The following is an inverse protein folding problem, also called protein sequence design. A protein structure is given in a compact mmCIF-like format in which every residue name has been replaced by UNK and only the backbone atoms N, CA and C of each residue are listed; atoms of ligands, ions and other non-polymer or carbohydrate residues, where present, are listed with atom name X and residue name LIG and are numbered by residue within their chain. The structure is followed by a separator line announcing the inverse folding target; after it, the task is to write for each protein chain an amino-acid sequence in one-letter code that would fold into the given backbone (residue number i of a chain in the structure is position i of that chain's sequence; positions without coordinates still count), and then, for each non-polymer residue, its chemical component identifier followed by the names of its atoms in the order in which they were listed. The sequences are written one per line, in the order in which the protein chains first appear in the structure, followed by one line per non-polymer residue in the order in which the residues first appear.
data_IF_489896928975
#
_entry.id   IF_489896928975
#
_cell.length_a   1.000
_cell.length_b   1.000
_cell.length_c   1.000
_cell.angle_alpha   90.00
_cell.angle_beta   90.00
_cell.angle_gamma   90.00
#
_symmetry.space_group_name_H-M   'P 1'
#
loop_
_entity.id
_entity.type
_entity.pdbx_description
1 polymer ?
#
# COMPACT_ATOMS: atom_id res chain seq x y z
N UNK A 1 -87.10 46.49 1.02
CA UNK A 1 -85.83 45.52 0.10
C UNK A 1 -84.80 46.18 1.13
N UNK A 2 -84.24 45.45 1.90
CA UNK A 2 -82.98 44.93 2.79
C UNK A 2 -81.73 44.28 1.80
N UNK A 3 -80.67 45.67 2.06
CA UNK A 3 -79.46 44.72 1.48
C UNK A 3 -78.73 44.13 2.25
N UNK A 4 -78.49 42.99 2.67
CA UNK A 4 -77.39 42.95 3.39
C UNK A 4 -75.50 42.64 2.96
N UNK A 5 -74.98 43.47 3.63
CA UNK A 5 -73.78 43.70 3.64
C UNK A 5 -72.93 42.79 3.71
N UNK A 6 -72.33 41.30 3.22
CA UNK A 6 -71.18 40.43 3.76
C UNK A 6 -70.04 40.94 3.75
N UNK A 7 -69.42 41.54 4.53
CA UNK A 7 -67.93 41.35 4.54
C UNK A 7 -66.77 40.10 4.41
N UNK A 8 -66.09 40.44 3.86
CA UNK A 8 -65.17 38.80 3.98
C UNK A 8 -64.25 39.12 5.17
N UNK A 9 -64.70 38.38 5.90
CA UNK A 9 -63.77 37.67 7.57
C UNK A 9 -62.46 36.90 6.80
N UNK A 10 -61.21 37.76 6.33
CA UNK A 10 -60.07 36.87 6.16
C UNK A 10 -59.14 36.09 7.34
N UNK A 11 -59.45 34.88 7.07
CA UNK A 11 -58.90 33.91 8.22
C UNK A 11 -57.45 34.24 8.33
N UNK A 12 -56.81 34.85 9.43
CA UNK A 12 -55.80 35.14 9.67
C UNK A 12 -55.33 33.68 10.35
N UNK A 13 -55.73 32.55 10.31
CA UNK A 13 -54.98 31.12 10.84
C UNK A 13 -54.18 30.61 9.89
N UNK A 14 -54.33 31.16 8.33
CA UNK A 14 -53.58 30.33 7.03
C UNK A 14 -52.26 31.09 7.08
N UNK A 15 -51.88 31.92 7.81
CA UNK A 15 -50.72 32.59 7.68
C UNK A 15 -49.26 32.06 8.20
N UNK A 16 -50.16 31.52 9.55
CA UNK A 16 -49.00 31.18 10.55
C UNK A 16 -48.86 29.90 10.10
N UNK A 17 -49.83 28.76 10.04
CA UNK A 17 -49.63 27.78 9.67
C UNK A 17 -48.15 27.26 7.91
N UNK A 18 -48.46 28.47 7.30
CA UNK A 18 -47.62 29.00 5.98
C UNK A 18 -46.14 28.99 6.22
N UNK A 19 -46.22 30.13 7.43
CA UNK A 19 -44.90 30.21 7.71
C UNK A 19 -43.91 28.97 8.68
N UNK A 20 -44.96 28.10 9.29
CA UNK A 20 -44.49 27.40 9.96
C UNK A 20 -43.89 25.93 9.35
N UNK A 21 -44.69 26.05 7.79
CA UNK A 21 -44.19 24.90 6.96
C UNK A 21 -42.67 25.02 6.32
N UNK A 22 -43.06 26.38 6.05
CA UNK A 22 -41.26 27.05 5.57
C UNK A 22 -40.45 26.92 6.14
N UNK A 23 -40.83 27.03 7.34
CA UNK A 23 -39.56 26.70 8.64
C UNK A 23 -39.06 25.32 8.40
N UNK A 24 -39.54 24.25 8.16
CA UNK A 24 -39.17 22.84 8.70
C UNK A 24 -38.46 22.28 7.16
N UNK A 25 -39.08 23.11 6.17
CA UNK A 25 -38.54 22.22 5.10
C UNK A 25 -36.50 22.68 4.76
N UNK A 26 -36.04 23.79 5.94
CA UNK A 26 -34.98 23.81 5.09
C UNK A 26 -33.87 23.14 6.33
N UNK A 27 -34.22 22.32 6.90
CA UNK A 27 -33.53 21.51 8.08
C UNK A 27 -32.52 20.03 7.14
N UNK A 28 -33.19 19.66 5.56
CA UNK A 28 -32.22 18.79 5.16
C UNK A 28 -31.17 19.28 4.31
N UNK A 29 -30.59 20.31 4.50
CA UNK A 29 -29.24 19.87 4.01
C UNK A 29 -28.16 19.19 4.88
N UNK A 30 -28.29 17.88 4.43
CA UNK A 30 -27.42 16.62 4.75
C UNK A 30 -26.16 16.62 3.74
N UNK A 31 -25.51 17.65 4.74
CA UNK A 31 -23.50 17.72 4.11
C UNK A 31 -23.73 16.07 3.68
N UNK A 32 -23.61 15.63 2.39
CA UNK A 32 -22.82 14.60 1.49
C UNK A 32 -21.57 14.60 2.54
N UNK A 33 -20.88 13.98 3.22
CA UNK A 33 -19.73 13.91 4.03
C UNK A 33 -19.40 13.20 2.52
N UNK A 34 -18.29 13.78 1.63
CA UNK A 34 -17.51 13.51 0.63
C UNK A 34 -16.82 12.36 1.01
N UNK A 35 -16.95 11.26 0.80
CA UNK A 35 -15.49 10.22 0.69
C UNK A 35 -14.57 10.80 0.36
N UNK A 36 -13.31 11.08 1.29
CA UNK A 36 -12.08 11.34 0.83
C UNK A 36 -12.05 9.71 0.05
N UNK A 37 -12.41 9.66 -1.26
CA UNK A 37 -11.57 8.65 -2.00
C UNK A 37 -9.67 8.74 -1.70
N UNK A 38 -9.29 7.85 -0.84
CA UNK A 38 -7.73 8.12 -0.73
C UNK A 38 -7.49 8.04 -2.38
N UNK A 39 -7.03 9.47 -2.43
CA UNK A 39 -6.38 9.70 -4.12
C UNK A 39 -4.64 8.13 -3.73
N UNK A 40 -4.62 7.48 -4.45
CA UNK A 40 -3.54 6.30 -4.94
C UNK A 40 -2.63 7.68 -4.73
N UNK A 41 -1.87 8.06 -4.08
CA UNK A 41 -0.54 9.17 -4.21
C UNK A 41 0.37 7.39 -4.24
N UNK A 42 0.28 6.81 -5.17
CA UNK A 42 1.54 5.66 -5.56
C UNK A 42 2.93 6.71 -4.55
N UNK A 43 3.14 6.38 -3.35
CA UNK A 43 4.27 6.66 -2.88
C UNK A 43 5.66 7.18 -4.11
N UNK A 44 5.97 7.15 -4.09
CA UNK A 44 7.35 7.95 -5.41
C UNK A 44 8.53 6.65 -4.32
N UNK A 45 8.44 5.92 -4.81
CA UNK A 45 9.90 4.54 -4.46
C UNK A 45 10.81 4.71 -5.33
N UNK A 46 12.40 5.12 -4.88
CA UNK A 46 13.46 5.60 -5.53
C UNK A 46 14.35 4.43 -5.44
N UNK A 47 14.10 4.32 -3.63
CA UNK A 47 15.29 3.28 -3.26
C UNK A 47 14.84 1.49 -2.63
N UNK A 48 15.30 0.76 -3.12
CA UNK A 48 15.28 -0.72 -2.54
C UNK A 48 16.35 -1.16 -1.86
N UNK A 49 16.22 -1.50 -0.93
CA UNK A 49 17.61 -2.30 -0.40
C UNK A 49 17.01 -3.58 0.38
N UNK A 50 18.06 -4.89 -0.45
CA UNK A 50 17.78 -5.94 0.29
C UNK A 50 19.05 -6.36 1.16
N UNK A 51 18.77 -6.61 2.61
CA UNK A 51 19.78 -6.75 3.66
C UNK A 51 19.41 -7.87 4.05
N UNK A 52 20.41 -8.60 3.62
CA UNK A 52 20.50 -10.11 4.11
C UNK A 52 21.47 -10.67 4.82
N UNK A 53 20.90 -10.97 6.26
CA UNK A 53 22.36 -11.47 7.57
C UNK A 53 22.19 -12.86 7.53
N UNK A 54 23.19 -13.65 7.04
CA UNK A 54 23.40 -15.24 7.55
C UNK A 54 23.93 -15.57 8.41
N UNK A 55 24.20 -17.19 9.04
CA UNK A 55 23.79 -17.54 9.66
C UNK A 55 25.08 -17.19 10.60
N UNK A 56 26.64 -16.71 10.01
CA UNK A 56 27.58 -16.06 10.88
C UNK A 56 26.81 -15.02 10.91
N UNK A 57 25.83 -14.28 10.83
CA UNK A 57 25.85 -12.41 10.74
C UNK A 57 27.14 -12.12 9.89
N UNK A 58 27.43 -12.22 8.46
CA UNK A 58 27.79 -11.42 7.96
C UNK A 58 26.56 -11.20 6.98
N UNK A 59 26.42 -9.17 6.90
CA UNK A 59 25.54 -8.94 6.18
C UNK A 59 26.01 -8.35 4.92
N UNK A 60 25.16 -8.59 3.92
CA UNK A 60 25.47 -7.85 2.52
C UNK A 60 23.76 -7.69 1.51
N UNK A 61 24.29 -6.07 1.47
CA UNK A 61 23.19 -5.34 0.91
C UNK A 61 23.37 -5.56 -0.56
N UNK A 62 22.06 -5.19 -1.32
CA UNK A 62 22.02 -5.02 -2.64
C UNK A 62 20.95 -3.99 -2.90
N UNK A 63 21.08 -3.48 -4.04
CA UNK A 63 19.79 -2.11 -3.92
C UNK A 63 20.09 -2.31 -5.24
N UNK A 64 18.30 -1.75 -5.64
CA UNK A 64 17.74 -0.72 -6.45
C UNK A 64 17.71 0.56 -6.33
N UNK A 65 18.01 1.13 -7.03
CA UNK A 65 18.50 2.72 -6.87
C UNK A 65 17.94 3.53 -8.24
N UNK A 66 16.64 4.44 -8.34
CA UNK A 66 16.22 5.12 -9.90
C UNK A 66 16.45 6.63 -8.79
N UNK A 67 17.31 7.45 -8.72
CA UNK A 67 16.75 9.15 -8.17
C UNK A 67 16.10 9.77 -8.75
N UNK A 68 15.53 9.74 -10.14
CA UNK A 68 14.34 10.80 -10.16
C UNK A 68 13.51 9.79 -10.62
N UNK A 69 13.47 8.39 -10.06
CA UNK A 69 12.20 7.59 -10.21
C UNK A 69 11.18 7.76 -11.21
N UNK A 70 11.38 8.47 -12.50
CA UNK A 70 10.62 8.19 -13.68
C UNK A 70 10.66 6.86 -14.09
N UNK A 71 11.73 6.51 -14.02
CA UNK A 71 11.44 5.00 -14.39
C UNK A 71 11.80 4.76 -16.40
N UNK A 72 12.21 6.08 -16.80
CA UNK A 72 12.45 6.26 -17.94
C UNK A 72 14.10 6.27 -18.81
N UNK A 73 14.94 6.73 -17.19
CA UNK A 73 16.48 6.25 -17.71
C UNK A 73 16.75 4.79 -16.60
N UNK A 74 17.86 4.32 -17.34
CA UNK A 74 18.56 3.23 -16.67
C UNK A 74 18.71 3.66 -15.14
N UNK A 75 18.19 2.77 -14.11
CA UNK A 75 18.56 2.81 -12.33
C UNK A 75 20.42 3.57 -12.54
N UNK A 76 20.38 4.17 -11.29
CA UNK A 76 21.99 4.46 -10.97
C UNK A 76 22.54 3.00 -10.42
N UNK A 77 21.51 2.19 -10.04
CA UNK A 77 21.93 1.20 -9.12
C UNK A 77 21.08 0.18 -9.73
N UNK A 78 21.82 -1.28 -10.02
CA UNK A 78 20.81 -2.27 -9.84
C UNK A 78 21.72 -3.77 -9.80
N UNK A 79 21.77 -3.94 -8.29
CA UNK A 79 22.73 -5.27 -7.59
C UNK A 79 22.61 -6.22 -8.30
N UNK A 80 23.49 -7.51 -8.61
CA UNK A 80 23.14 -8.36 -8.26
C UNK A 80 23.17 -9.32 -6.93
N UNK A 81 22.00 -9.87 -6.86
CA UNK A 81 22.34 -10.92 -5.83
C UNK A 81 23.27 -11.77 -5.68
N UNK A 82 24.04 -12.05 -4.76
CA UNK A 82 24.91 -13.05 -4.36
C UNK A 82 25.00 -13.78 -3.03
N UNK A 83 24.57 -14.69 -3.02
CA UNK A 83 24.48 -16.04 -1.73
C UNK A 83 25.71 -16.94 -2.03
N UNK A 84 25.75 -17.51 -0.59
CA UNK A 84 26.89 -18.87 -0.50
C UNK A 84 25.45 -19.94 -0.71
N UNK A 85 25.70 -20.91 -1.28
CA UNK A 85 25.07 -22.57 -1.07
C UNK A 85 24.78 -22.49 0.52
N UNK A 86 23.46 -23.49 0.58
CA UNK A 86 23.78 -24.11 1.71
C UNK A 86 23.42 -23.63 3.03
N UNK A 87 23.27 -22.23 3.09
CA UNK A 87 22.62 -21.04 4.06
C UNK A 87 21.68 -20.47 4.70
N UNK A 88 21.42 -20.27 5.67
CA UNK A 88 20.40 -19.63 5.87
C UNK A 88 20.20 -17.93 6.21
N UNK A 89 19.52 -17.36 6.23
CA UNK A 89 19.18 -15.95 5.90
C UNK A 89 18.18 -15.34 6.63
N UNK A 90 18.17 -14.17 7.23
CA UNK A 90 16.99 -13.28 7.17
C UNK A 90 17.50 -12.07 6.37
N UNK A 91 16.42 -12.08 6.04
CA UNK A 91 15.77 -10.76 4.85
C UNK A 91 15.42 -9.76 5.56
N UNK A 92 15.88 -7.85 5.65
CA UNK A 92 15.08 -7.20 6.36
C UNK A 92 15.00 -6.47 4.49
N UNK A 93 13.80 -5.49 4.25
CA UNK A 93 13.88 -4.65 3.42
C UNK A 93 14.21 -3.40 3.74
N UNK A 94 14.51 -2.36 3.28
CA UNK A 94 14.26 -0.79 2.99
C UNK A 94 14.05 -0.61 1.84
N UNK A 95 12.91 0.79 2.27
CA UNK A 95 12.28 1.41 0.84
C UNK A 95 12.52 3.11 1.18
N UNK A 96 12.22 3.81 0.14
CA UNK A 96 13.16 5.21 0.24
C UNK A 96 12.27 5.69 -1.09
N UNK A 97 11.89 7.42 -0.50
CA UNK A 97 11.80 8.02 -1.52
C UNK A 97 13.23 9.25 -1.49
N UNK A 98 14.19 8.92 -2.09
CA UNK A 98 14.94 9.84 -2.19
C UNK A 98 14.91 11.34 -3.14
N UNK A 99 13.63 11.61 -3.73
CA UNK A 99 13.56 13.04 -4.29
C UNK A 99 13.34 13.63 -3.09
N UNK A 100 13.17 13.32 -1.95
CA UNK A 100 12.85 14.33 -1.03
C UNK A 100 14.11 14.46 0.14
N UNK A 101 13.90 15.46 0.44
CA UNK A 101 15.58 16.00 1.64
C UNK A 101 14.79 16.79 2.78
N UNK A 102 15.33 15.76 3.49
CA UNK A 102 16.26 14.50 4.42
C UNK A 102 15.32 13.43 3.20
N UNK A 103 15.28 12.28 2.59
CA UNK A 103 15.11 11.41 2.13
C UNK A 103 13.75 10.46 3.15
N UNK A 104 12.59 10.81 2.44
CA UNK A 104 11.61 10.31 3.08
C UNK A 104 11.94 8.69 3.25
N UNK A 105 11.60 7.81 4.36
CA UNK A 105 11.49 6.45 4.48
C UNK A 105 10.01 5.65 4.43
N UNK A 106 9.69 5.62 3.60
CA UNK A 106 8.34 4.40 2.48
C UNK A 106 8.51 3.29 3.94
N UNK A 107 9.44 2.86 4.24
CA UNK A 107 9.82 1.57 4.89
C UNK A 107 8.94 1.37 5.89
N UNK A 108 9.13 2.52 6.91
CA UNK A 108 8.13 3.09 8.03
C UNK A 108 6.19 3.26 7.38
N UNK A 109 5.83 4.06 6.73
CA UNK A 109 4.57 4.22 5.74
C UNK A 109 3.94 3.31 5.54
N UNK A 110 4.67 2.05 4.65
CA UNK A 110 4.56 0.50 4.55
C UNK A 110 3.94 -0.21 5.96
N UNK A 111 4.81 -0.06 7.10
CA UNK A 111 4.44 -0.70 8.28
C UNK A 111 3.28 0.28 9.00
N UNK A 112 3.34 1.52 9.32
CA UNK A 112 2.03 2.03 9.44
C UNK A 112 0.52 1.19 8.93
N UNK A 113 0.67 1.04 7.58
CA UNK A 113 0.02 0.69 6.49
C UNK A 113 -0.11 -0.42 6.39
N UNK A 114 0.31 -1.74 7.18
CA UNK A 114 0.91 -2.81 6.73
C UNK A 114 -0.57 -3.70 6.40
N UNK A 115 -2.09 -3.56 6.91
CA UNK A 115 -3.25 -4.45 6.62
C UNK A 115 -3.46 -4.17 5.47
N UNK A 116 -2.76 -3.39 4.32
CA UNK A 116 -3.01 -3.07 2.77
C UNK A 116 -1.71 -3.49 2.15
N UNK A 117 -0.59 -3.87 2.65
CA UNK A 117 0.53 -3.70 2.02
C UNK A 117 1.35 -5.25 2.53
N UNK A 118 1.79 -5.86 1.10
CA UNK A 118 2.26 -7.26 1.55
C UNK A 118 3.24 -7.03 0.49
N UNK A 119 4.79 -7.60 0.71
CA UNK A 119 5.85 -7.94 -0.31
C UNK A 119 5.87 -9.68 -0.57
N UNK A 120 5.80 -10.04 -1.69
CA UNK A 120 6.17 -11.23 -2.51
C UNK A 120 7.14 -11.79 -3.57
N UNK A 121 7.52 -12.75 -3.33
CA UNK A 121 9.31 -12.98 -3.44
C UNK A 121 8.73 -13.77 -4.56
N UNK A 122 9.41 -14.11 -5.80
CA UNK A 122 9.09 -14.95 -7.04
C UNK A 122 10.50 -15.62 -7.20
N UNK A 123 10.85 -16.81 -7.17
CA UNK A 123 12.42 -17.14 -7.13
C UNK A 123 12.43 -18.01 -8.41
N UNK A 124 13.04 -17.87 -9.46
CA UNK A 124 13.24 -18.59 -10.52
C UNK A 124 14.70 -19.00 -10.82
N UNK A 125 15.33 -20.35 -11.06
CA UNK A 125 14.26 -21.84 -10.14
C UNK A 125 14.40 -21.59 -8.44
N UNK A 126 13.22 -22.17 -8.33
CA UNK A 126 12.86 -22.10 -6.97
C UNK A 126 13.71 -22.66 -6.32
N UNK A 127 14.56 -23.34 -6.92
CA UNK A 127 15.40 -24.54 -5.99
C UNK A 127 16.59 -23.54 -5.76
N UNK A 128 17.05 -22.50 -5.78
CA UNK A 128 18.23 -21.51 -5.52
C UNK A 128 17.92 -20.90 -4.15
N UNK A 129 16.65 -20.60 -4.10
CA UNK A 129 16.26 -19.95 -2.52
C UNK A 129 15.05 -20.32 -2.42
N UNK A 130 14.92 -20.12 -0.71
CA UNK A 130 13.39 -20.30 -0.26
C UNK A 130 13.60 -19.11 0.59
N UNK A 131 12.45 -18.00 0.42
CA UNK A 131 11.91 -16.63 1.53
C UNK A 131 10.57 -16.96 2.05
N UNK A 132 10.64 -16.77 2.75
CA UNK A 132 9.09 -16.88 3.82
C UNK A 132 9.18 -15.52 4.61
N UNK A 133 7.82 -14.69 4.67
CA UNK A 133 7.68 -13.61 5.54
C UNK A 133 7.53 -14.07 6.88
N UNK A 134 8.15 -13.35 7.81
CA UNK A 134 8.18 -13.91 9.73
C UNK A 134 7.37 -12.39 10.05
N UNK A 135 7.15 -11.06 9.63
CA UNK A 135 6.30 -10.35 10.31
C UNK A 135 4.70 -10.53 9.61
N UNK A 136 3.65 -9.74 10.72
CA UNK A 136 2.36 -10.00 10.09
C UNK A 136 2.11 -8.50 10.59
N UNK A 137 0.94 -8.47 10.06
CA UNK A 137 0.60 -7.03 10.27
C UNK A 137 -1.09 -7.65 11.47
N UNK A 138 -1.92 -6.42 11.87
CA UNK A 138 -2.80 -6.45 12.65
C UNK A 138 -3.70 -7.60 12.73
N UNK A 139 -3.92 -7.71 11.59
CA UNK A 139 -4.79 -9.15 10.91
C UNK A 139 -4.23 -10.51 10.95
N UNK A 140 -3.06 -10.60 11.36
CA UNK A 140 -2.13 -11.84 11.15
C UNK A 140 -1.77 -12.26 9.65
N UNK A 141 -2.06 -11.48 8.70
CA UNK A 141 -1.35 -11.79 7.80
C UNK A 141 0.06 -11.35 7.67
N UNK A 142 1.05 -11.80 6.27
CA UNK A 142 2.00 -11.30 6.19
C UNK A 142 2.46 -9.92 5.81
N UNK A 143 3.74 -9.31 6.19
CA UNK A 143 4.05 -8.19 5.17
C UNK A 143 4.85 -8.47 4.35
N UNK A 144 6.11 -9.43 4.84
CA UNK A 144 7.10 -9.29 4.27
C UNK A 144 8.79 -8.52 3.98
N UNK A 145 8.46 -7.18 5.27
CA UNK A 145 9.56 -6.12 4.98
C UNK A 145 10.79 -6.87 6.11
N UNK A 146 10.00 -8.31 7.01
CA UNK A 146 11.51 -8.81 7.39
C UNK A 146 10.80 -10.51 6.90
N UNK A 147 12.16 -11.74 6.55
CA UNK A 147 11.79 -12.85 6.04
C UNK A 147 12.71 -13.55 6.33
N UNK A 148 12.54 -14.90 6.77
CA UNK A 148 13.54 -16.10 6.65
C UNK A 148 13.74 -16.54 5.81
N UNK A 149 15.17 -17.33 5.20
CA UNK A 149 15.12 -18.11 3.98
C UNK A 149 16.14 -18.99 4.28
N UNK A 150 16.60 -19.68 2.82
CA UNK A 150 17.58 -20.56 3.08
C UNK A 150 17.68 -20.86 1.56
N UNK A 151 19.12 -21.11 1.21
CA UNK A 151 19.86 -21.69 -0.16
C UNK A 151 19.70 -23.02 0.05
N UNK A 152 19.72 -23.72 -1.27
CA UNK A 152 19.68 -25.14 -1.46
C UNK A 152 21.67 -25.28 -1.30
N UNK A 153 21.70 -26.49 -1.30
CA UNK A 153 22.99 -27.05 -1.36
C UNK A 153 23.25 -27.22 -3.47
N UNK A 154 23.14 -26.33 -3.91
CA UNK A 154 23.13 -26.03 -5.36
C UNK A 154 23.31 -24.47 -5.37
N UNK A 155 24.66 -24.56 -6.43
CA UNK A 155 24.83 -23.27 -7.26
C UNK A 155 24.16 -23.29 -8.14
N UNK A 156 24.53 -22.12 -8.60
CA UNK A 156 23.21 -21.41 -9.79
C UNK A 156 23.43 -20.26 -10.36
N UNK A 157 22.49 -19.74 -11.06
CA UNK A 157 21.93 -18.35 -11.50
C UNK A 157 21.01 -18.49 -11.75
N UNK A 158 19.86 -17.31 -11.31
CA UNK A 158 18.77 -17.01 -11.79
C UNK A 158 17.91 -15.62 -11.31
N UNK A 159 16.76 -15.78 -10.97
CA UNK A 159 16.06 -14.38 -10.79
C UNK A 159 14.96 -14.80 -9.08
N UNK A 160 15.37 -13.44 -8.66
CA UNK A 160 14.28 -12.99 -7.84
C UNK A 160 13.60 -11.80 -7.83
N UNK A 161 12.14 -11.88 -8.70
CA UNK A 161 11.50 -10.97 -8.48
C UNK A 161 10.70 -10.43 -7.23
N UNK A 162 11.02 -8.94 -6.57
CA UNK A 162 10.14 -8.68 -5.88
C UNK A 162 8.92 -7.89 -5.76
N UNK A 163 8.02 -7.84 -5.30
CA UNK A 163 6.60 -7.23 -5.74
C UNK A 163 6.20 -6.76 -4.61
N UNK A 164 6.18 -5.44 -3.96
CA UNK A 164 5.27 -4.61 -3.06
C UNK A 164 3.89 -4.89 -3.99
N UNK A 165 2.59 -5.15 -2.92
CA UNK A 165 1.40 -5.07 -3.44
C UNK A 165 1.02 -4.19 -2.36
N UNK A 166 -0.09 -2.86 -3.07
CA UNK A 166 -1.09 -2.52 -2.19
C UNK A 166 -2.44 -2.73 -2.52
N UNK A 167 -2.84 -3.22 -1.43
CA UNK A 167 -4.76 -4.12 -1.29
C UNK A 167 -5.64 -3.86 -0.73
N UNK A 168 -5.45 -1.90 -0.28
CA UNK A 168 -6.46 -1.15 -0.17
C UNK A 168 -8.49 -2.00 -0.30
N UNK A 169 -9.20 -1.54 1.26
CA UNK A 169 -10.29 -2.12 1.30
C UNK A 169 -11.01 -1.94 -0.27
N UNK A 170 -11.93 -2.38 -0.77
CA UNK A 170 -13.05 -2.18 -1.79
C UNK A 170 -14.22 -1.98 -1.50
N UNK A 171 -15.12 -1.34 -1.66
CA UNK A 171 -16.16 -0.93 -1.15
C UNK A 171 -16.75 -1.72 0.63
N UNK A 172 -15.15 -1.27 1.47
CA UNK A 172 -15.18 -1.11 2.42
C UNK A 172 -14.87 -3.11 3.25
N UNK A 173 -14.96 -3.52 1.69
CA UNK A 173 -14.25 -5.02 2.04
C UNK A 173 -13.03 -5.08 2.24
N UNK A 174 -11.82 -5.90 2.79
CA UNK A 174 -10.31 -6.38 2.99
C UNK A 174 -9.75 -7.29 1.66
N UNK A 175 -8.82 -6.83 0.81
CA UNK A 175 -8.48 -6.80 -0.44
C UNK A 175 -7.41 -8.07 -0.32
N UNK A 176 -6.64 -7.68 1.11
CA UNK A 176 -5.69 -8.30 1.69
C UNK A 176 -5.76 -9.44 2.37
N UNK A 177 -4.92 -10.81 1.14
CA UNK A 177 -5.59 -11.97 2.02
C UNK A 177 -4.74 -12.73 2.19
N UNK A 178 -3.14 -12.33 2.35
CA UNK A 178 -1.90 -12.45 2.22
C UNK A 178 -1.22 -13.65 1.25
N UNK A 179 -1.46 -12.77 0.31
CA UNK A 179 -0.93 -13.20 -1.27
C UNK A 179 -1.18 -12.03 -2.04
N UNK A 180 -0.75 -12.49 -3.41
CA UNK A 180 -0.62 -10.96 -4.51
C UNK A 180 -1.85 -10.72 -5.01
N UNK A 181 -2.78 -11.46 -4.98
CA UNK A 181 -3.93 -11.15 -5.46
C UNK A 181 -4.71 -10.31 -5.07
N UNK A 182 -5.38 -9.52 -6.11
CA UNK A 182 -5.60 -7.91 -5.86
C UNK A 182 -4.84 -6.76 -6.03
N UNK A 183 -5.65 -5.44 -5.46
CA UNK A 183 -4.47 -4.02 -5.48
C UNK A 183 -4.02 -4.10 -6.90
N UNK A 184 -3.27 -3.15 -6.52
CA UNK A 184 -1.94 -2.56 -7.41
C UNK A 184 -0.71 -3.48 -6.71
N UNK A 185 0.41 -2.63 -7.93
CA UNK A 185 1.87 -3.15 -7.35
C UNK A 185 2.97 -1.91 -7.59
N UNK A 186 3.10 -1.45 -6.46
CA UNK A 186 3.91 -0.25 -6.14
C UNK A 186 5.55 -0.37 -6.61
N UNK A 187 6.31 -1.99 -6.18
CA UNK A 187 6.79 -2.47 -6.90
C UNK A 187 6.91 -3.59 -7.43
N UNK A 188 7.63 -3.88 -8.64
CA UNK A 188 7.90 -5.27 -9.18
C UNK A 188 9.33 -5.06 -10.13
N UNK A 189 10.59 -5.65 -9.11
CA UNK A 189 11.72 -5.79 -9.47
C UNK A 189 12.17 -7.22 -9.52
N UNK A 190 12.72 -7.03 -10.76
CA UNK A 190 13.72 -8.54 -11.10
C UNK A 190 14.90 -8.61 -10.41
N UNK A 191 15.56 -8.57 -9.49
CA UNK A 191 17.12 -9.26 -9.79
C UNK A 191 17.78 -10.36 -10.13
N UNK A 192 18.63 -9.85 -10.81
CA UNK A 192 19.58 -11.09 -11.14
C UNK A 192 20.50 -11.46 -9.41
N UNK A 193 19.95 -13.05 -9.75
CA UNK A 193 20.27 -13.73 -8.31
C UNK A 193 21.71 -15.04 -8.98
N UNK A 194 22.36 -15.28 -7.56
CA UNK A 194 23.52 -16.14 -8.28
C UNK A 194 23.47 -16.87 -6.96
N UNK A 195 23.69 -17.92 -6.97
CA UNK A 195 24.25 -18.62 -5.50
C UNK A 195 25.29 -19.63 -5.87
N UNK A 196 26.51 -19.77 -5.47
CA UNK A 196 27.83 -20.21 -5.12
C UNK A 196 28.06 -21.03 -4.08
#
# INVERSE_FOLDING_TARGET
MQQYCISPQLNMISMKKVVLFLFFTSLFFSCKKEEVVPTDDNELITTVELIFTDANKKVSTFSFQDKDGDGKTPPEKFDKIVLDKNMSYSLEINVYDETKNPKANITEQIKLESDVHIFVFKIDPASLLSLKAIDKDKNGLPIGLLSSGSTQNVAGAGKLNLILKHQPPVNGKAVKTGNEAGGSSDIDLVFDLSVK
#
